data_IF_306302204501
#
_entry.id   IF_306302204501
#
_cell.length_a   1.000
_cell.length_b   1.000
_cell.length_c   1.000
_cell.angle_alpha   90.00
_cell.angle_beta   90.00
_cell.angle_gamma   90.00
#
_symmetry.space_group_name_H-M   'P 1'
#
loop_
_entity.id
_entity.type
_entity.pdbx_description
1 polymer ?
#
# COMPACT_ATOMS: atom_id res chain seq x y z
N UNK A 1 16.66 -43.33 -19.54
CA UNK A 1 16.80 -41.94 -18.57
C UNK A 1 15.82 -41.31 -17.96
N UNK A 2 15.75 -40.94 -16.69
CA UNK A 2 14.94 -41.02 -15.56
C UNK A 2 15.77 -39.31 -15.51
N UNK A 3 15.08 -37.85 -16.24
CA UNK A 3 14.95 -37.06 -16.15
C UNK A 3 13.99 -36.22 -16.54
N UNK A 4 12.74 -35.99 -16.10
CA UNK A 4 12.05 -35.39 -17.17
C UNK A 4 10.35 -35.26 -16.97
N UNK A 5 10.29 -35.06 -15.44
CA UNK A 5 8.95 -35.01 -15.05
C UNK A 5 9.02 -34.65 -13.69
N UNK A 6 9.68 -33.57 -13.53
CA UNK A 6 10.09 -32.36 -12.21
C UNK A 6 9.55 -30.89 -12.16
N UNK A 7 9.67 -30.21 -12.83
CA UNK A 7 8.76 -28.86 -12.81
C UNK A 7 8.36 -27.51 -13.53
N UNK A 8 7.95 -28.68 -14.48
CA UNK A 8 7.18 -27.68 -15.86
C UNK A 8 5.88 -27.36 -15.49
N UNK A 9 5.08 -27.61 -14.27
CA UNK A 9 3.57 -26.90 -13.73
C UNK A 9 3.62 -26.02 -13.06
N UNK A 10 4.72 -26.27 -11.96
CA UNK A 10 4.73 -24.96 -10.87
C UNK A 10 4.65 -23.43 -10.94
N UNK A 11 4.80 -23.15 -12.37
CA UNK A 11 5.03 -21.31 -12.76
C UNK A 11 4.06 -21.90 -14.12
N UNK A 12 3.44 -20.08 -13.80
CA UNK A 12 2.51 -19.88 -14.94
C UNK A 12 2.57 -18.22 -14.81
N UNK A 13 2.16 -17.83 -15.93
CA UNK A 13 1.54 -16.44 -16.02
C UNK A 13 -0.11 -16.50 -16.93
N UNK A 14 -0.75 -15.48 -16.66
CA UNK A 14 -1.77 -15.05 -17.47
C UNK A 14 -1.65 -13.30 -17.67
N UNK A 15 -2.07 -13.25 -18.91
CA UNK A 15 -1.96 -11.82 -19.84
C UNK A 15 -3.89 -11.20 -19.31
N UNK A 16 -3.79 -10.04 -19.39
CA UNK A 16 -4.94 -9.22 -18.86
C UNK A 16 -4.42 -7.88 -19.07
N UNK A 17 -5.44 -7.77 -20.22
CA UNK A 17 -5.61 -6.11 -20.20
C UNK A 17 -6.96 -4.85 -20.16
N UNK A 18 -6.79 -4.28 -18.95
CA UNK A 18 -7.78 -3.79 -18.48
C UNK A 18 -7.52 -2.22 -18.67
N UNK A 19 -8.89 -1.38 -19.25
CA UNK A 19 -8.71 -0.04 -19.54
C UNK A 19 -7.69 0.52 -20.81
N UNK A 20 -6.85 -0.40 -21.30
CA UNK A 20 -5.98 -0.14 -22.37
C UNK A 20 -4.53 -0.21 -21.77
N UNK A 21 -4.42 -1.41 -20.71
CA UNK A 21 -3.42 -1.02 -19.95
C UNK A 21 -3.13 -3.02 -19.67
N UNK A 22 -1.81 -2.78 -19.87
CA UNK A 22 -1.50 -4.44 -20.12
C UNK A 22 -0.80 -4.78 -18.98
N UNK A 23 -0.84 -5.98 -17.92
CA UNK A 23 -0.88 -6.68 -17.23
C UNK A 23 0.01 -7.95 -17.49
N UNK A 24 0.23 -8.62 -16.65
CA UNK A 24 0.79 -10.01 -16.13
C UNK A 24 0.88 -10.56 -14.60
N UNK A 25 0.21 -11.18 -14.96
CA UNK A 25 0.08 -12.37 -13.62
C UNK A 25 0.84 -12.97 -13.69
N UNK A 26 2.31 -12.92 -13.00
CA UNK A 26 3.18 -14.24 -12.91
C UNK A 26 2.98 -14.88 -11.32
N UNK A 27 3.22 -16.18 -11.50
CA UNK A 27 2.94 -16.99 -10.49
C UNK A 27 4.13 -17.68 -9.91
N UNK A 28 5.14 -18.02 -9.41
CA UNK A 28 6.20 -18.67 -9.32
C UNK A 28 6.10 -19.57 -8.50
N UNK A 29 6.73 -20.63 -8.22
CA UNK A 29 6.95 -21.44 -6.89
C UNK A 29 7.65 -21.72 -6.14
N UNK A 30 7.28 -22.04 -5.03
CA UNK A 30 8.72 -22.15 -3.33
C UNK A 30 9.86 -22.76 -4.13
N UNK A 31 10.88 -22.05 -3.83
CA UNK A 31 12.22 -21.96 -3.85
C UNK A 31 11.98 -21.70 -5.26
N UNK A 32 12.16 -20.74 -6.16
CA UNK A 32 12.06 -20.60 -7.14
C UNK A 32 13.62 -21.39 -7.77
N UNK A 33 13.92 -22.38 -8.87
CA UNK A 33 15.09 -22.36 -9.51
C UNK A 33 15.19 -20.86 -10.09
N UNK A 34 16.70 -21.00 -10.32
CA UNK A 34 17.26 -19.81 -10.93
C UNK A 34 17.06 -20.31 -12.48
N UNK A 35 17.03 -21.47 -13.32
CA UNK A 35 16.34 -21.51 -14.65
C UNK A 35 14.71 -20.99 -14.88
N UNK A 36 13.91 -20.94 -13.72
CA UNK A 36 13.01 -20.32 -13.73
C UNK A 36 12.79 -19.07 -13.63
N UNK A 37 13.80 -18.31 -12.43
CA UNK A 37 13.80 -16.72 -13.10
C UNK A 37 14.64 -16.19 -13.97
N UNK A 38 15.53 -16.92 -14.50
CA UNK A 38 15.94 -16.61 -16.06
C UNK A 38 14.66 -16.71 -17.33
N UNK A 39 13.90 -17.61 -16.98
CA UNK A 39 12.64 -17.52 -18.01
C UNK A 39 11.41 -16.35 -17.54
N UNK A 40 11.44 -16.29 -16.67
CA UNK A 40 10.54 -15.15 -15.89
C UNK A 40 10.97 -13.80 -16.20
N UNK A 41 12.47 -13.59 -16.26
CA UNK A 41 13.13 -12.20 -16.71
C UNK A 41 13.18 -11.84 -18.10
N UNK A 42 12.84 -13.15 -18.97
CA UNK A 42 13.00 -13.35 -20.32
C UNK A 42 11.46 -13.07 -20.67
N UNK A 43 10.27 -13.20 -19.99
CA UNK A 43 8.88 -13.02 -20.14
C UNK A 43 8.72 -11.38 -19.49
N UNK A 44 9.25 -10.78 -18.80
CA UNK A 44 9.33 -9.54 -18.59
C UNK A 44 10.09 -8.48 -19.30
N UNK A 45 11.20 -9.23 -19.41
CA UNK A 45 12.53 -8.09 -20.88
C UNK A 45 11.76 -8.22 -22.41
N UNK A 46 10.87 -9.07 -22.47
CA UNK A 46 9.94 -9.04 -24.05
C UNK A 46 8.75 -8.13 -23.53
N UNK A 47 8.34 -7.71 -22.29
CA UNK A 47 7.26 -6.85 -22.25
C UNK A 47 7.35 -5.82 -21.71
N UNK A 48 8.30 -4.75 -21.95
CA UNK A 48 8.27 -3.47 -21.09
C UNK A 48 7.45 -2.56 -20.95
N UNK A 49 6.31 -2.66 -21.57
CA UNK A 49 5.47 -1.83 -21.14
C UNK A 49 4.77 -2.31 -20.91
N UNK A 50 4.37 -3.54 -19.95
CA UNK A 50 3.62 -4.37 -19.26
C UNK A 50 3.58 -4.29 -17.92
N UNK A 51 2.41 -4.27 -17.02
CA UNK A 51 3.06 -4.03 -15.66
C UNK A 51 2.94 -5.83 -15.32
N UNK A 52 3.72 -5.87 -14.46
CA UNK A 52 3.90 -7.02 -13.91
C UNK A 52 3.28 -7.43 -12.24
N UNK A 53 2.35 -8.52 -11.85
CA UNK A 53 1.97 -8.42 -10.51
C UNK A 53 2.92 -10.03 -10.35
N UNK A 54 3.79 -10.45 -9.44
CA UNK A 54 4.04 -11.29 -9.24
C UNK A 54 4.07 -12.10 -8.02
N UNK A 55 3.30 -13.02 -7.96
CA UNK A 55 2.96 -14.19 -7.03
C UNK A 55 4.60 -14.98 -6.76
N UNK A 56 4.85 -14.80 -5.14
CA UNK A 56 5.57 -16.17 -5.68
C UNK A 56 5.43 -16.94 -3.33
N UNK A 57 5.91 -17.60 -3.19
CA UNK A 57 5.26 -18.05 -2.06
C UNK A 57 6.00 -17.47 -0.62
N UNK A 58 7.83 -17.00 -0.31
CA UNK A 58 8.20 -16.64 0.46
C UNK A 58 9.60 -15.58 -0.25
N UNK A 59 9.85 -14.51 0.24
CA UNK A 59 11.41 -13.55 -0.32
C UNK A 59 11.45 -12.68 0.74
N UNK A 60 10.45 -12.37 1.60
CA UNK A 60 10.99 -10.35 2.14
C UNK A 60 9.91 -11.37 3.41
N UNK A 61 10.69 -10.38 5.03
CA UNK A 61 9.69 -10.38 6.28
C UNK A 61 8.67 -9.67 6.08
N UNK A 62 7.98 -9.27 6.97
CA UNK A 62 6.97 -8.51 7.31
C UNK A 62 7.24 -6.86 7.62
N UNK A 63 8.50 -7.10 8.10
CA UNK A 63 9.46 -6.42 8.80
C UNK A 63 9.92 -5.05 7.50
N UNK A 64 9.99 -5.87 6.31
CA UNK A 64 10.41 -5.44 5.02
C UNK A 64 12.12 -5.75 5.00
N UNK A 65 12.28 -6.40 6.01
CA UNK A 65 13.83 -7.13 6.24
C UNK A 65 13.88 -8.56 5.04
N UNK A 66 14.67 -8.37 4.01
CA UNK A 66 14.84 -9.51 3.10
C UNK A 66 15.32 -11.15 3.58
N UNK A 67 15.15 -11.93 3.14
CA UNK A 67 14.90 -13.53 3.77
C UNK A 67 15.92 -13.51 3.39
N UNK A 68 17.54 -13.54 3.80
CA UNK A 68 18.93 -13.89 3.20
C UNK A 68 19.09 -15.66 2.86
N UNK A 69 18.63 -15.63 1.98
CA UNK A 69 18.96 -17.06 1.19
C UNK A 69 19.33 -17.18 0.21
N UNK A 70 20.06 -17.80 -0.62
CA UNK A 70 20.42 -17.51 -2.18
C UNK A 70 19.12 -17.44 -3.09
N UNK A 71 18.21 -18.27 -3.45
CA UNK A 71 17.03 -18.46 -3.96
C UNK A 71 16.30 -17.55 -3.72
N UNK A 72 16.26 -16.42 -2.79
CA UNK A 72 15.47 -15.23 -2.56
C UNK A 72 16.49 -14.27 -2.99
N UNK A 73 17.67 -14.08 -2.80
CA UNK A 73 18.77 -12.90 -3.44
C UNK A 73 18.88 -13.01 -4.80
N UNK A 74 18.51 -14.09 -5.71
CA UNK A 74 18.19 -14.40 -7.31
C UNK A 74 16.60 -13.89 -7.50
N UNK A 75 15.80 -14.58 -6.96
CA UNK A 75 14.61 -13.89 -6.97
C UNK A 75 14.54 -12.58 -7.25
N UNK A 76 15.26 -11.87 -6.06
CA UNK A 76 14.67 -10.37 -5.41
C UNK A 76 16.26 -8.96 -6.25
N UNK A 77 17.46 -9.42 -6.57
CA UNK A 77 18.59 -8.88 -6.26
C UNK A 77 19.01 -8.82 -7.65
N UNK A 78 19.41 -10.38 -8.31
CA UNK A 78 20.36 -11.08 -9.22
C UNK A 78 19.29 -11.19 -10.52
N UNK A 79 18.30 -11.46 -10.77
CA UNK A 79 17.44 -11.88 -12.02
C UNK A 79 16.06 -10.88 -12.25
N UNK A 80 15.32 -10.96 -11.09
CA UNK A 80 13.87 -10.48 -11.70
C UNK A 80 13.24 -9.19 -10.68
N UNK A 81 12.92 -9.08 -9.44
CA UNK A 81 12.49 -8.11 -8.65
C UNK A 81 13.19 -6.96 -9.29
N UNK A 82 14.59 -6.44 -8.87
CA UNK A 82 15.34 -5.46 -8.50
C UNK A 82 15.86 -4.69 -9.49
N UNK A 83 16.26 -5.94 -11.38
CA UNK A 83 16.61 -5.74 -12.47
C UNK A 83 15.26 -4.70 -13.50
N UNK A 84 13.82 -4.69 -13.15
CA UNK A 84 12.93 -4.37 -14.04
C UNK A 84 11.87 -3.99 -13.13
N UNK A 85 11.71 -2.28 -13.60
CA UNK A 85 11.04 -1.43 -13.30
C UNK A 85 9.91 -1.89 -13.16
N UNK A 86 9.49 -2.48 -14.46
CA UNK A 86 7.93 -2.75 -14.76
C UNK A 86 7.77 -4.03 -13.76
N UNK A 87 8.41 -4.37 -13.06
CA UNK A 87 7.97 -5.65 -11.69
C UNK A 87 6.90 -4.60 -10.82
N UNK A 88 5.94 -4.23 -11.28
CA UNK A 88 5.05 -3.04 -10.03
C UNK A 88 4.42 -4.15 -8.80
N UNK A 89 4.06 -5.15 -8.78
CA UNK A 89 3.70 -5.24 -7.56
C UNK A 89 3.93 -6.88 -6.98
N UNK A 90 4.49 -7.08 -6.23
CA UNK A 90 4.81 -8.58 -5.53
C UNK A 90 4.18 -8.76 -4.51
N UNK A 91 3.75 -9.85 -4.49
CA UNK A 91 2.91 -10.85 -3.18
C UNK A 91 3.89 -12.07 -2.68
N UNK A 92 4.00 -12.22 -1.45
CA UNK A 92 4.01 -13.34 -0.51
C UNK A 92 3.66 -13.90 0.35
N UNK A 93 3.07 -14.76 0.70
CA UNK A 93 3.05 -15.85 1.89
C UNK A 93 4.08 -16.09 2.66
N UNK A 94 4.23 -16.75 3.12
CA UNK A 94 4.90 -18.30 4.12
C UNK A 94 6.37 -17.09 4.21
N UNK A 95 6.53 -16.97 5.46
CA UNK A 95 8.12 -16.40 6.41
C UNK A 95 8.56 -17.81 6.81
N UNK A 96 9.50 -17.88 5.81
CA UNK A 96 10.99 -19.43 5.67
C UNK A 96 11.12 -18.73 7.41
N UNK A 97 10.91 -20.37 8.30
CA UNK A 97 11.20 -20.36 9.62
C UNK A 97 12.78 -21.03 9.60
N UNK A 98 13.03 -20.89 10.82
CA UNK A 98 14.45 -21.77 11.01
C UNK A 98 14.16 -23.39 11.16
N UNK A 99 12.92 -24.06 10.87
CA UNK A 99 12.33 -25.65 11.07
C UNK A 99 11.93 -25.98 9.37
N UNK A 100 11.96 -25.21 8.29
CA UNK A 100 11.56 -25.15 7.24
C UNK A 100 12.95 -26.03 6.55
N UNK A 101 12.95 -26.99 6.23
CA UNK A 101 14.02 -27.52 4.86
C UNK A 101 14.22 -26.61 3.67
N UNK A 102 15.34 -26.50 3.32
CA UNK A 102 16.73 -26.36 3.86
C UNK A 102 16.95 -24.99 4.56
N UNK A 103 16.38 -25.06 5.71
CA UNK A 103 17.24 -23.67 6.49
C UNK A 103 18.44 -24.12 7.30
N UNK A 104 19.44 -23.41 7.41
CA UNK A 104 20.54 -23.90 8.53
C UNK A 104 20.14 -23.18 9.93
N UNK A 105 20.65 -23.68 10.97
CA UNK A 105 19.69 -23.56 12.36
C UNK A 105 20.16 -22.60 13.02
N UNK A 106 20.88 -21.38 12.56
CA UNK A 106 21.07 -20.18 13.63
C UNK A 106 21.27 -18.60 13.03
N UNK A 107 20.30 -17.78 13.85
CA UNK A 107 19.48 -16.66 13.67
C UNK A 107 18.72 -16.31 12.79
N UNK A 108 17.59 -16.92 11.79
CA UNK A 108 16.51 -16.13 11.96
C UNK A 108 15.66 -16.58 12.87
N UNK A 109 14.89 -15.16 13.12
CA UNK A 109 13.72 -15.04 14.31
C UNK A 109 13.22 -16.10 14.36
N UNK A 110 13.17 -17.14 15.36
CA UNK A 110 11.93 -18.27 15.14
C UNK A 110 10.97 -17.83 15.14
N UNK A 111 9.78 -16.75 15.14
CA UNK A 111 8.43 -16.73 14.85
C UNK A 111 8.41 -15.19 14.69
N UNK A 112 8.20 -14.30 13.24
CA UNK A 112 7.27 -13.71 12.84
C UNK A 112 5.84 -13.59 12.96
N UNK A 113 5.24 -13.71 14.29
CA UNK A 113 3.54 -13.84 14.42
C UNK A 113 3.14 -12.57 13.54
N UNK A 114 2.00 -13.57 12.52
CA UNK A 114 0.95 -12.28 11.87
C UNK A 114 0.63 -11.20 11.18
N UNK A 115 1.99 -10.97 10.56
CA UNK A 115 2.19 -9.76 10.24
C UNK A 115 1.84 -9.81 8.71
N UNK A 116 0.92 -8.94 8.34
CA UNK A 116 0.33 -8.77 7.06
C UNK A 116 1.14 -7.47 6.77
N UNK A 117 1.41 -6.90 5.41
CA UNK A 117 2.36 -5.97 5.14
C UNK A 117 1.98 -5.62 4.18
N UNK A 118 1.74 -4.49 3.39
CA UNK A 118 1.45 -3.37 2.43
C UNK A 118 2.49 -2.40 2.25
N UNK A 119 3.73 -2.45 1.19
CA UNK A 119 4.23 -1.28 1.46
C UNK A 119 4.60 -0.90 0.00
N UNK A 120 5.43 0.19 -0.11
CA UNK A 120 6.38 0.84 -1.53
C UNK A 120 7.92 0.57 -0.93
N UNK A 121 8.39 0.56 -2.19
CA UNK A 121 10.10 0.28 -2.24
C UNK A 121 10.27 1.75 -1.97
N UNK A 122 11.28 2.03 -1.54
CA UNK A 122 11.98 3.66 -1.61
C UNK A 122 13.14 3.69 -2.08
N UNK A 123 13.40 4.77 -2.43
CA UNK A 123 15.35 4.39 -3.49
C UNK A 123 16.05 4.30 -2.33
N UNK A 124 17.19 3.39 -2.35
CA UNK A 124 17.78 2.55 -1.32
C UNK A 124 17.29 1.42 -0.61
N UNK A 125 16.16 1.32 -0.67
CA UNK A 125 15.41 0.32 0.29
C UNK A 125 15.62 -1.30 -0.38
N UNK A 126 15.58 -1.82 0.36
CA UNK A 126 15.64 -3.63 -0.07
C UNK A 126 14.46 -4.23 -0.55
N UNK A 127 13.58 -3.62 -1.13
CA UNK A 127 12.37 -3.92 -2.00
C UNK A 127 12.31 -3.31 -3.50
N UNK A 128 13.07 -3.92 -4.51
CA UNK A 128 12.41 -3.44 -5.98
C UNK A 128 13.24 -2.17 -6.40
N UNK A 129 13.41 -1.87 -7.54
CA UNK A 129 12.99 -0.50 -7.50
C UNK A 129 12.14 0.59 -6.36
N UNK A 130 12.58 1.63 -6.99
CA UNK A 130 12.12 2.39 -5.72
C UNK A 130 10.50 2.63 -6.14
N UNK A 131 9.53 2.27 -6.68
CA UNK A 131 8.41 2.01 -7.06
C UNK A 131 7.99 0.90 -6.80
N UNK A 132 8.29 -0.67 -6.71
CA UNK A 132 7.81 -1.85 -6.50
C UNK A 132 6.69 -1.56 -5.21
N UNK A 133 5.47 -2.27 -5.25
CA UNK A 133 4.79 -2.68 -3.95
C UNK A 133 5.44 -4.29 -4.08
N UNK A 134 5.01 -3.94 -2.22
CA UNK A 134 5.22 -5.38 -1.98
C UNK A 134 3.83 -5.99 -0.62
N UNK A 135 3.75 -7.07 -0.67
CA UNK A 135 2.34 -7.63 0.41
C UNK A 135 3.08 -8.91 0.74
N UNK A 136 3.22 -8.98 2.17
CA UNK A 136 3.43 -10.52 3.02
C UNK A 136 2.29 -10.57 3.45
N UNK A 137 1.54 -11.57 3.16
CA UNK A 137 0.61 -12.40 4.06
C UNK A 137 0.61 -13.43 4.90
N UNK A 138 1.12 -13.82 6.12
CA UNK A 138 1.69 -14.75 7.08
C UNK A 138 0.91 -14.77 7.46
N UNK A 139 0.01 -16.22 7.45
CA UNK A 139 -0.95 -17.11 7.96
C UNK A 139 -0.53 -18.15 8.83
N UNK A 140 0.81 -18.69 8.67
CA UNK A 140 1.21 -19.77 9.35
C UNK A 140 1.56 -19.93 11.02
N UNK A 141 1.11 -19.12 11.95
CA UNK A 141 1.36 -19.00 12.79
C UNK A 141 0.10 -19.84 14.08
N UNK A 142 0.39 -20.77 14.33
CA UNK A 142 -0.50 -21.96 15.43
C UNK A 142 0.05 -20.97 16.51
N UNK A 143 -0.36 -20.13 17.61
CA UNK A 143 0.07 -19.28 18.59
C UNK A 143 0.10 -18.07 18.74
N UNK A 144 -0.10 -17.45 17.74
CA UNK A 144 -0.32 -15.77 17.69
C UNK A 144 -1.33 -15.66 19.19
N UNK A 145 -1.49 -15.10 20.11
CA UNK A 145 -2.20 -14.67 21.02
C UNK A 145 -3.56 -13.74 20.66
N UNK A 146 -3.37 -13.67 19.51
CA UNK A 146 -4.69 -12.53 18.67
C UNK A 146 -5.05 -12.95 17.26
N UNK A 147 -4.23 -14.26 16.78
CA UNK A 147 -4.87 -14.22 15.56
C UNK A 147 -5.57 -15.85 15.56
N UNK A 148 -7.17 -16.26 16.23
CA UNK A 148 -7.73 -17.21 16.49
C UNK A 148 -7.62 -18.24 14.97
N UNK A 149 -7.83 -19.24 15.20
CA UNK A 149 -7.93 -20.42 13.99
C UNK A 149 -6.39 -20.35 12.45
N UNK A 150 -5.44 -19.93 12.73
CA UNK A 150 -4.57 -19.72 11.40
C UNK A 150 -5.02 -19.23 10.55
N UNK A 151 -6.07 -18.22 10.25
CA UNK A 151 -6.47 -17.53 8.89
C UNK A 151 -7.33 -17.63 8.63
N UNK A 152 -8.07 -18.12 9.04
CA UNK A 152 -9.81 -17.38 9.35
C UNK A 152 -10.17 -17.50 8.16
N UNK A 153 -10.23 -17.87 7.48
CA UNK A 153 -10.28 -17.72 5.74
C UNK A 153 -10.43 -16.50 5.07
N UNK A 154 -9.21 -15.67 5.52
CA UNK A 154 -8.92 -14.43 4.72
C UNK A 154 -8.69 -14.23 3.61
N UNK A 155 -9.01 -13.48 2.58
CA UNK A 155 -8.21 -13.45 1.17
C UNK A 155 -8.19 -11.74 1.00
N UNK A 156 -7.65 -11.64 0.12
CA UNK A 156 -7.53 -9.62 -0.54
C UNK A 156 -7.88 -9.26 -1.56
N UNK A 157 -8.44 -8.93 -1.57
CA UNK A 157 -9.07 -8.18 -2.76
C UNK A 157 -8.40 -7.09 -3.22
N UNK A 158 -8.11 -6.84 -4.40
CA UNK A 158 -7.22 -6.02 -5.44
C UNK A 158 -8.70 -5.27 -6.17
N UNK A 159 -9.17 -3.87 -5.86
CA UNK A 159 -9.86 -3.50 -6.77
C UNK A 159 -8.93 -2.67 -7.86
N UNK A 160 -8.77 -2.46 -8.92
CA UNK A 160 -8.72 -1.43 -10.03
C UNK A 160 -9.31 -0.29 -10.57
N UNK A 161 -8.64 0.85 -10.06
CA UNK A 161 -9.64 2.05 -10.43
C UNK A 161 -8.28 3.09 -11.26
N UNK A 162 -8.37 2.92 -12.81
CA UNK A 162 -7.48 2.96 -13.13
C UNK A 162 -7.53 4.47 -13.82
N UNK A 163 -9.24 5.22 -13.28
CA UNK A 163 -9.31 6.86 -14.00
C UNK A 163 -8.79 7.25 -12.77
N UNK A 164 -8.08 6.85 -11.53
CA UNK A 164 -7.98 7.18 -10.20
C UNK A 164 -6.48 7.35 -10.20
N UNK A 165 -6.09 6.37 -11.11
CA UNK A 165 -4.51 5.60 -10.79
C UNK A 165 -4.05 5.32 -9.79
N UNK A 166 -5.55 4.66 -9.03
CA UNK A 166 -5.17 3.77 -7.69
C UNK A 166 -5.50 2.34 -8.03
N UNK A 167 -4.99 1.57 -7.40
CA UNK A 167 -5.69 -0.05 -6.91
C UNK A 167 -6.26 0.36 -5.34
N UNK A 168 -7.13 -0.67 -5.13
CA UNK A 168 -7.87 -0.24 -3.64
C UNK A 168 -7.62 -1.58 -3.14
N UNK A 169 -7.05 -1.98 -2.45
CA UNK A 169 -6.69 -3.31 -1.08
C UNK A 169 -7.35 -3.23 -0.09
N UNK A 170 -8.42 -4.34 -0.22
CA UNK A 170 -9.35 -4.42 1.17
C UNK A 170 -9.16 -6.03 1.59
N UNK A 171 -9.35 -6.44 2.21
CA UNK A 171 -9.30 -8.24 3.10
C UNK A 171 -10.62 -8.66 3.83
N UNK A 172 -11.08 -9.71 3.38
CA UNK A 172 -12.47 -10.13 3.80
C UNK A 172 -12.17 -11.74 4.26
N UNK A 173 -12.54 -12.12 5.33
CA UNK A 173 -12.84 -13.18 6.05
C UNK A 173 -14.42 -13.81 5.63
N UNK A 174 -14.16 -14.87 4.78
CA UNK A 174 -15.50 -16.05 4.64
C UNK A 174 -15.73 -16.60 5.06
N UNK A 175 -15.24 -17.05 6.46
CA UNK A 175 -15.42 -17.57 7.62
C UNK A 175 -16.20 -17.03 8.44
N UNK A 176 -15.34 -15.70 9.25
CA UNK A 176 -16.31 -14.55 10.16
C UNK A 176 -17.46 -13.55 9.06
N UNK A 177 -17.11 -13.82 8.19
CA UNK A 177 -18.39 -12.95 7.02
C UNK A 177 -18.15 -11.53 7.66
N UNK A 178 -16.86 -10.71 7.82
CA UNK A 178 -16.43 -9.55 7.77
C UNK A 178 -15.61 -8.81 6.99
N UNK A 179 -15.36 -7.82 7.06
CA UNK A 179 -13.86 -7.48 6.45
C UNK A 179 -13.19 -7.28 7.75
N UNK A 180 -11.55 -7.19 7.41
CA UNK A 180 -10.68 -7.27 8.40
C UNK A 180 -10.41 -5.31 8.88
N UNK A 181 -11.08 -5.62 10.52
CA UNK A 181 -10.56 -4.96 11.21
C UNK A 181 -9.44 -3.77 11.53
N UNK A 182 -9.19 -2.51 11.06
CA UNK A 182 -8.34 -1.61 11.17
C UNK A 182 -7.21 -1.79 12.90
N UNK A 183 -8.43 -2.01 13.68
CA UNK A 183 -7.93 -1.85 14.69
C UNK A 183 -7.12 -3.29 15.17
N UNK A 184 -7.57 -4.51 14.44
CA UNK A 184 -6.77 -5.63 14.24
C UNK A 184 -5.23 -5.42 13.96
N UNK A 185 -4.44 -4.77 15.03
CA UNK A 185 -2.87 -5.24 15.00
C UNK A 185 -3.25 -6.29 15.89
N UNK A 186 -3.11 -7.57 15.21
CA UNK A 186 -2.10 -9.15 15.17
C UNK A 186 -0.90 -8.45 16.25
N UNK A 187 -0.76 -8.01 17.32
CA UNK A 187 0.12 -7.26 17.31
C UNK A 187 1.51 -8.39 17.81
N UNK A 188 2.57 -7.97 16.92
CA UNK A 188 4.08 -8.78 16.73
C UNK A 188 4.58 -7.64 17.20
N UNK A 189 5.18 -7.66 18.85
CA UNK A 189 6.19 -6.77 19.46
C UNK A 189 7.34 -6.93 18.70
N UNK A 190 8.26 -6.88 18.44
CA UNK A 190 9.54 -7.02 18.19
C UNK A 190 10.39 -5.56 18.45
N UNK A 191 10.68 -5.54 19.29
CA UNK A 191 12.31 -4.32 19.88
C UNK A 191 11.62 -3.24 19.38
N UNK A 192 11.28 -1.96 20.30
CA UNK A 192 10.99 -0.39 20.77
C UNK A 192 10.64 0.41 19.18
N UNK A 193 10.14 -0.48 18.19
CA UNK A 193 9.48 0.09 16.74
C UNK A 193 8.04 -0.27 16.74
N UNK A 194 7.29 0.48 17.35
CA UNK A 194 5.65 0.18 17.26
C UNK A 194 5.57 -0.14 15.45
N UNK A 195 5.19 -1.49 15.62
CA UNK A 195 4.66 -1.76 14.32
C UNK A 195 3.34 -1.51 14.09
N UNK A 196 3.02 -0.67 13.11
CA UNK A 196 1.27 0.16 13.00
C UNK A 196 0.41 -0.71 12.31
N UNK A 197 -0.51 -1.06 13.45
CA UNK A 197 -1.57 -1.45 12.59
C UNK A 197 -2.88 -1.15 11.17
N UNK A 198 -2.96 -1.92 10.82
CA UNK A 198 -3.31 -2.00 9.20
C UNK A 198 -4.55 -1.10 9.41
N UNK A 199 -4.78 0.69 8.45
CA UNK A 199 -5.58 1.36 8.26
C UNK A 199 -6.57 0.94 6.96
N UNK A 200 -7.54 0.70 7.38
CA UNK A 200 -9.03 -0.19 6.53
C UNK A 200 -8.85 -0.40 5.72
N UNK A 201 -7.94 0.31 4.32
CA UNK A 201 -8.26 0.67 3.27
C UNK A 201 -6.53 0.94 2.62
N UNK A 202 -6.10 0.37 1.74
CA UNK A 202 -4.87 0.67 1.14
C UNK A 202 -5.18 1.14 -0.55
N UNK A 203 -4.47 2.06 -0.34
CA UNK A 203 -4.67 2.72 -2.30
C UNK A 203 -3.50 2.73 -2.36
N UNK A 204 -3.21 2.03 -3.68
CA UNK A 204 -1.52 1.75 -4.30
C UNK A 204 -1.84 2.81 -5.25
N UNK A 205 -0.87 3.49 -5.81
CA UNK A 205 -0.64 4.40 -6.99
C UNK A 205 -0.71 3.38 -8.27
N UNK A 206 -0.99 3.55 -9.56
CA UNK A 206 -0.53 2.90 -10.59
C UNK A 206 0.32 3.68 -11.50
N UNK A 207 0.77 4.81 -11.43
CA UNK A 207 1.89 5.05 -12.06
C UNK A 207 3.48 5.45 -11.58
N UNK A 208 4.68 4.42 -12.42
CA UNK A 208 5.52 4.60 -11.49
C UNK A 208 6.17 5.51 -12.25
N UNK A 209 6.17 6.37 -13.09
CA UNK A 209 6.25 7.79 -13.60
C UNK A 209 5.96 8.91 -12.44
N UNK A 210 5.29 8.64 -11.47
CA UNK A 210 5.26 9.79 -9.91
C UNK A 210 7.15 10.01 -9.51
N UNK A 211 7.85 10.13 -10.59
CA UNK A 211 8.89 11.14 -10.18
C UNK A 211 8.06 12.37 -10.00
N UNK A 212 8.24 13.30 -8.84
CA UNK A 212 7.68 14.76 -8.35
C UNK A 212 7.14 15.63 -9.35
N UNK A 213 7.36 15.44 -10.60
CA UNK A 213 7.92 16.67 -11.70
C UNK A 213 6.19 16.37 -11.92
N UNK A 214 5.20 15.42 -12.51
CA UNK A 214 3.54 15.98 -12.76
C UNK A 214 3.00 16.75 -11.86
N UNK A 215 3.32 17.87 -11.37
CA UNK A 215 2.50 18.93 -11.42
C UNK A 215 2.05 19.03 -10.01
N UNK A 216 2.42 19.10 -9.40
CA UNK A 216 2.49 19.89 -7.95
C UNK A 216 1.66 21.50 -8.15
N UNK A 217 1.40 21.83 -9.67
CA UNK A 217 0.64 22.96 -9.91
C UNK A 217 -0.79 22.29 -9.49
N UNK A 218 -1.41 21.00 -10.13
CA UNK A 218 -2.63 20.61 -10.43
C UNK A 218 -3.35 19.88 -8.91
N UNK A 219 -2.81 19.94 -7.99
CA UNK A 219 -3.35 19.35 -6.42
C UNK A 219 -3.99 20.75 -5.80
N UNK A 220 -4.73 20.37 -5.47
CA UNK A 220 -5.37 21.49 -4.49
C UNK A 220 -4.20 21.93 -3.04
N UNK A 221 -3.89 23.46 -3.67
CA UNK A 221 -2.96 23.76 -3.07
C UNK A 221 -3.31 24.40 -1.71
N UNK A 222 -2.87 24.19 -0.32
CA UNK A 222 -2.84 25.17 0.72
C UNK A 222 -2.86 26.95 0.96
N UNK A 223 -3.61 27.46 0.57
CA UNK A 223 -3.69 28.43 0.62
C UNK A 223 -3.58 29.57 1.93
N UNK A 224 -4.69 29.07 2.76
CA UNK A 224 -4.71 29.38 4.24
C UNK A 224 -5.70 28.26 5.19
N UNK A 225 -5.66 29.19 6.92
CA UNK A 225 -6.39 28.50 7.48
C UNK A 225 -6.99 29.56 8.46
N UNK A 226 -7.52 30.04 8.33
CA UNK A 226 -8.75 31.20 8.85
C UNK A 226 -7.62 32.55 8.41
N UNK A 227 -7.52 32.40 6.98
CA UNK A 227 -6.65 33.45 6.58
C UNK A 227 -4.85 33.55 6.90
N UNK A 228 -4.68 32.55 7.57
CA UNK A 228 -3.39 32.47 8.58
C UNK A 228 -2.47 31.74 7.43
N UNK A 229 -1.40 32.05 7.62
CA UNK A 229 0.00 30.59 6.68
C UNK A 229 0.46 29.77 7.66
N UNK A 230 0.85 28.76 7.03
CA UNK A 230 1.29 27.29 7.53
C UNK A 230 2.37 27.60 8.87
N UNK A 231 1.94 27.10 9.77
CA UNK A 231 2.95 27.17 10.83
C UNK A 231 2.51 28.12 12.16
N UNK A 232 1.32 29.19 11.82
CA UNK A 232 0.59 29.83 13.00
C UNK A 232 -0.26 29.21 13.92
N UNK A 233 -0.52 29.74 15.16
CA UNK A 233 -1.49 29.31 15.80
C UNK A 233 -2.73 30.03 15.54
N UNK A 234 -3.71 28.86 15.84
CA UNK A 234 -5.31 29.58 15.47
C UNK A 234 -6.12 29.06 16.90
N UNK A 235 -6.81 29.71 17.22
CA UNK A 235 -7.75 29.31 18.27
C UNK A 235 -9.24 29.92 17.76
N UNK A 236 -9.50 28.62 16.82
CA UNK A 236 -10.64 28.31 16.35
C UNK A 236 -10.89 26.78 16.15
N UNK A 237 -12.06 26.37 16.55
CA UNK A 237 -12.18 25.06 16.37
C UNK A 237 -12.87 24.26 15.35
N UNK A 238 -13.23 25.47 14.49
CA UNK A 238 -13.75 25.28 13.29
C UNK A 238 -13.42 25.66 12.25
N UNK A 239 -12.18 25.89 11.81
CA UNK A 239 -11.39 26.72 10.85
C UNK A 239 -11.68 27.30 9.53
N UNK A 240 -11.65 27.72 8.60
CA UNK A 240 -12.07 27.93 7.38
C UNK A 240 -10.64 27.41 6.54
N UNK A 241 -10.62 26.50 6.12
CA UNK A 241 -9.73 26.03 4.98
C UNK A 241 -9.82 26.62 3.67
N UNK A 242 -8.78 27.38 3.00
CA UNK A 242 -8.71 27.72 1.64
C UNK A 242 -7.15 26.87 0.72
N UNK A 243 -8.53 26.59 -0.25
CA UNK A 243 -6.83 26.04 -1.20
C UNK A 243 -7.53 26.51 -2.88
N UNK A 244 -6.50 26.44 -3.43
CA UNK A 244 -6.64 26.53 -4.88
C UNK A 244 -7.77 25.42 -5.13
N UNK A 245 -8.61 26.12 -6.75
CA UNK A 245 -9.38 25.16 -7.24
C UNK A 245 -8.51 24.47 -8.71
N UNK A 246 -9.15 23.34 -8.79
CA UNK A 246 -8.33 22.38 -9.31
C UNK A 246 -9.71 22.07 -10.63
N UNK A 247 -9.05 22.15 -12.00
CA UNK A 247 -10.00 22.25 -13.13
C UNK A 247 -10.76 20.80 -13.14
N UNK A 248 -12.03 20.84 -13.74
CA UNK A 248 -13.00 19.43 -13.97
C UNK A 248 -13.16 18.91 -12.98
N UNK A 249 -12.67 19.30 -11.50
CA UNK A 249 -13.01 18.70 -10.10
C UNK A 249 -14.92 18.54 -9.45
N UNK A 250 -15.46 17.30 -9.14
CA UNK A 250 -16.14 17.14 -8.66
C UNK A 250 -16.82 17.35 -7.15
N UNK A 251 -15.60 16.99 -6.77
CA UNK A 251 -15.71 16.80 -5.28
C UNK A 251 -14.49 16.77 -4.59
N UNK A 252 -14.28 17.42 -3.44
CA UNK A 252 -12.55 17.56 -2.48
C UNK A 252 -12.85 16.82 -1.20
N UNK A 253 -11.32 16.05 -0.89
CA UNK A 253 -11.79 15.62 0.28
C UNK A 253 -10.38 16.13 1.29
N UNK A 254 -11.42 16.50 2.20
CA UNK A 254 -10.27 17.14 3.42
C UNK A 254 -9.57 16.04 4.70
N UNK A 255 -8.61 16.15 5.45
CA UNK A 255 -7.97 15.29 6.01
C UNK A 255 -6.84 16.26 6.80
N UNK A 256 -7.66 15.72 8.46
CA UNK A 256 -6.28 16.51 9.63
C UNK A 256 -6.47 15.33 10.40
N UNK A 257 -5.13 15.94 11.15
CA UNK A 257 -4.05 14.74 11.77
C UNK A 257 -3.64 15.24 12.54
N UNK A 258 -3.13 14.54 14.02
CA UNK A 258 -1.48 15.58 14.83
C UNK A 258 -0.69 14.80 14.61
N UNK A 259 -0.53 14.32 13.37
CA UNK A 259 0.43 13.42 13.06
C UNK A 259 1.16 13.26 11.19
N UNK A 260 2.18 14.08 11.05
CA UNK A 260 2.54 14.37 9.64
C UNK A 260 2.38 13.43 8.54
N UNK A 261 2.39 12.35 9.14
CA UNK A 261 2.43 11.27 8.02
C UNK A 261 0.87 10.23 7.98
N UNK A 262 -0.21 11.23 8.52
CA UNK A 262 -1.45 11.16 8.09
C UNK A 262 -1.76 9.48 8.83
N UNK A 263 -1.07 8.82 9.84
CA UNK A 263 -0.95 6.79 9.84
C UNK A 263 -2.27 6.84 10.49
N UNK A 264 -2.76 7.56 11.83
CA UNK A 264 -3.52 6.99 12.67
C UNK A 264 -4.87 7.98 12.49
N UNK A 265 -6.25 7.58 13.02
CA UNK A 265 -7.52 7.63 12.73
C UNK A 265 -7.85 9.16 12.65
N UNK A 266 -8.08 9.30 11.47
CA UNK A 266 -7.52 11.23 11.19
C UNK A 266 -8.83 11.85 12.60
N UNK A 267 -8.49 12.65 12.62
CA UNK A 267 -9.30 14.02 13.57
C UNK A 267 -10.35 14.04 12.97
N UNK A 268 -10.09 14.50 11.50
CA UNK A 268 -11.48 14.80 10.55
C UNK A 268 -11.01 14.08 9.42
N UNK A 269 -11.75 13.69 8.79
CA UNK A 269 -12.45 12.74 7.52
C UNK A 269 -13.26 12.91 6.54
N UNK A 270 -13.69 14.14 5.65
CA UNK A 270 -14.63 14.35 5.27
C UNK A 270 -14.19 14.14 4.10
N UNK A 271 -14.88 13.44 3.08
CA UNK A 271 -15.24 13.19 1.83
C UNK A 271 -16.55 13.75 1.32
N UNK A 272 -16.43 13.82 -0.28
CA UNK A 272 -17.79 14.54 -1.12
C UNK A 272 -17.88 15.80 -0.75
N UNK A 273 -16.73 16.35 -0.72
CA UNK A 273 -16.93 18.10 -0.18
C UNK A 273 -17.18 18.87 -1.81
N UNK A 274 -18.36 19.42 -1.60
CA UNK A 274 -18.65 20.12 -3.22
C UNK A 274 -20.40 21.21 -2.09
N UNK A 275 -20.39 22.03 -3.14
CA UNK A 275 -21.83 22.79 -2.65
C UNK A 275 -23.37 22.00 -2.59
N UNK A 276 -23.23 21.17 -3.09
CA UNK A 276 -24.45 19.91 -2.73
C UNK A 276 -24.50 19.60 -1.32
N UNK A 277 -23.17 18.80 -1.15
CA UNK A 277 -23.25 18.42 0.25
C UNK A 277 -23.19 19.17 1.23
N UNK A 278 -22.42 20.47 1.08
CA UNK A 278 -22.19 21.05 1.88
C UNK A 278 -22.64 22.57 2.54
N UNK A 279 -23.84 23.07 1.61
CA UNK A 279 -24.19 24.50 1.06
C UNK A 279 -23.83 25.51 2.42
N UNK A 280 -23.73 25.27 3.71
CA UNK A 280 -23.63 26.24 4.54
C UNK A 280 -22.11 26.75 4.70
N UNK A 281 -21.22 25.43 4.73
CA UNK A 281 -19.67 25.82 4.59
C UNK A 281 -18.84 25.46 3.96
N UNK A 282 -19.21 25.49 2.51
CA UNK A 282 -18.62 25.61 1.23
C UNK A 282 -18.98 27.11 -0.09
N UNK A 283 -17.70 27.27 0.02
CA UNK A 283 -17.78 28.72 -0.73
C UNK A 283 -16.68 28.27 -1.87
N UNK A 284 -17.01 28.59 -3.06
CA UNK A 284 -16.05 28.49 -4.13
C UNK A 284 -16.04 29.64 -5.37
N UNK A 285 -14.94 30.16 -5.67
CA UNK A 285 -14.61 31.12 -6.48
C UNK A 285 -13.70 30.67 -7.95
N UNK A 286 -13.67 31.24 -9.05
CA UNK A 286 -12.93 30.94 -10.15
C UNK A 286 -11.86 30.38 -9.49
N UNK A 287 -10.77 30.62 -8.18
CA UNK A 287 -9.35 30.87 -8.09
C UNK A 287 -9.00 29.70 -6.91
N UNK A 288 -10.54 29.85 -6.40
CA UNK A 288 -10.44 29.29 -4.43
C UNK A 288 -11.59 28.27 -3.89
N UNK A 289 -11.38 27.40 -3.50
CA UNK A 289 -12.65 26.82 -2.38
C UNK A 289 -12.14 27.15 -0.92
N UNK A 290 -13.27 27.74 -0.42
CA UNK A 290 -13.57 28.24 0.81
C UNK A 290 -14.26 26.84 1.80
N UNK A 291 -13.72 26.22 2.41
CA UNK A 291 -14.53 25.10 3.37
C UNK A 291 -14.24 25.44 5.14
N UNK A 292 -15.03 25.75 5.39
CA UNK A 292 -15.06 26.10 6.89
C UNK A 292 -15.89 24.58 7.62
N UNK A 293 -14.83 24.04 8.49
CA UNK A 293 -15.20 22.49 9.33
C UNK A 293 -16.73 22.87 9.99
N UNK A 294 -17.32 21.46 9.94
CA UNK A 294 -18.90 21.22 10.14
C UNK A 294 -18.71 21.68 11.97
N UNK A 295 -19.90 21.70 12.89
CA UNK A 295 -19.68 21.71 13.98
C UNK A 295 -19.54 20.17 14.43
N UNK A 296 -20.32 19.16 13.58
CA UNK A 296 -20.17 17.97 13.72
C UNK A 296 -18.62 17.49 13.77
N UNK A 297 -17.65 18.46 13.03
CA UNK A 297 -16.04 17.58 13.07
C UNK A 297 -15.43 18.73 13.71
N UNK A 298 -15.91 19.66 14.74
CA UNK A 298 -14.80 20.68 15.79
C UNK A 298 -13.96 19.78 16.10
N UNK A 299 -12.45 20.50 15.78
CA UNK A 299 -11.25 20.37 16.18
C UNK A 299 -11.46 20.16 17.41
N UNK A 300 -11.01 19.65 18.75
CA UNK A 300 -10.51 19.22 19.95
C UNK A 300 -9.76 20.48 20.09
N UNK A 301 -10.34 21.24 21.47
CA UNK A 301 -9.72 22.16 22.29
C UNK A 301 -8.67 21.92 22.64
N UNK A 302 -7.45 21.42 22.66
CA UNK A 302 -5.73 21.10 22.95
C UNK A 302 -5.29 21.56 22.04
N UNK A 303 -4.17 22.23 22.86
CA UNK A 303 -3.06 23.18 22.41
C UNK A 303 -1.96 21.91 21.62
N UNK A 304 -2.48 21.72 20.29
CA UNK A 304 -1.61 20.65 19.36
C UNK A 304 -1.65 21.16 17.79
N UNK A 305 -0.42 20.32 17.60
CA UNK A 305 -0.21 20.89 16.18
C UNK A 305 -0.82 19.98 15.27
N UNK A 306 -1.90 20.30 14.01
CA UNK A 306 -2.46 19.55 13.16
C UNK A 306 -1.76 19.28 11.96
N UNK A 307 -1.41 18.62 11.00
CA UNK A 307 -1.33 18.39 10.10
C UNK A 307 -2.57 17.94 8.85
N UNK A 308 -2.70 18.62 7.99
CA UNK A 308 -3.85 18.51 7.07
C UNK A 308 -3.56 18.80 5.99
N UNK A 309 -4.19 18.16 4.84
CA UNK A 309 -4.03 17.64 3.39
C UNK A 309 -5.80 17.58 2.37
N UNK A 310 -5.59 18.01 1.28
CA UNK A 310 -6.87 18.37 1.01
C UNK A 310 -6.43 17.25 -0.65
N UNK A 311 -7.33 16.70 -1.10
CA UNK A 311 -7.43 16.11 -2.36
C UNK A 311 -8.65 16.81 -3.32
N UNK A 312 -8.42 16.36 -4.28
CA UNK A 312 -9.66 16.83 -5.42
C UNK A 312 -10.18 15.54 -6.38
N UNK A 313 -11.22 15.22 -6.56
CA UNK A 313 -11.82 13.89 -7.25
C UNK A 313 -12.39 14.60 -8.93
N UNK A 314 -11.65 14.13 -9.50
CA UNK A 314 -12.03 14.73 -11.03
C UNK A 314 -12.73 13.93 -12.07
N UNK A 315 -14.11 14.30 -12.68
CA UNK A 315 -14.77 14.02 -14.04
C UNK A 315 -14.07 13.31 -15.05
#
# INVERSE_FOLDING_TARGET
DTDALGYEEMNNYQNLTLFGMDFIFMNLQYMTPETVLEWAADVVSNNPDTRFFVTTHSWIYPDGTKVIWDWCENLYHNILLKPYENVFFVSCGHVTHTEDPPCPPENVPAWIPGNITINRSTEGGWVGTSNTYYMVRNWQGDQTPNIPNEGDGWFTLLTFYPTLDKIHVQTYSSTLGKWEDPHWTGSAYFGNTTQIGMPYEHWLDYDMEATEEEEEEERPQFISINGRTNGTIIYDSTPTFNWTVVADTIQYWLQIDTEASFSSPWIVNLTDINEANYPSEYDENATRVSFTLPDANSLPNYFDVYYCRVCAKRL
#
